data_IF_447645366144
#
_entry.id   IF_447645366144
#
_cell.length_a   1.000
_cell.length_b   1.000
_cell.length_c   1.000
_cell.angle_alpha   90.00
_cell.angle_beta   90.00
_cell.angle_gamma   90.00
#
_symmetry.space_group_name_H-M   'P 1'
#
loop_
_entity.id
_entity.type
_entity.pdbx_description
1 polymer ?
#
# COMPACT_ATOMS: atom_id res chain seq x y z
N UNK A 1 8.40 5.38 -21.44
CA UNK A 1 7.24 5.78 -20.39
C UNK A 1 8.68 5.31 -19.02
N UNK A 2 9.04 4.36 -19.16
CA UNK A 2 10.34 3.57 -18.00
C UNK A 2 10.63 4.28 -17.88
N UNK A 3 11.45 3.79 -16.58
CA UNK A 3 12.88 4.17 -16.01
C UNK A 3 13.81 2.70 -16.08
N UNK A 4 15.18 2.69 -16.56
CA UNK A 4 15.70 1.09 -16.64
C UNK A 4 17.20 1.78 -15.94
N UNK A 5 17.45 0.47 -15.29
CA UNK A 5 19.03 0.26 -14.57
C UNK A 5 19.92 0.52 -15.67
N UNK A 6 21.25 1.09 -15.28
CA UNK A 6 22.10 0.92 -16.42
C UNK A 6 23.24 0.26 -15.99
N UNK A 7 23.75 -0.38 -16.94
CA UNK A 7 25.02 -1.12 -16.90
C UNK A 7 25.98 -0.41 -17.32
N UNK A 8 27.27 -0.34 -16.06
CA UNK A 8 28.30 0.61 -16.50
C UNK A 8 29.20 -0.13 -17.02
N UNK A 9 29.35 -1.47 -17.14
CA UNK A 9 30.44 -2.07 -17.88
C UNK A 9 29.76 -2.10 -19.43
N UNK A 10 28.96 -2.27 -19.56
CA UNK A 10 28.50 -2.76 -21.09
C UNK A 10 27.69 -1.50 -21.96
N UNK A 11 27.90 -0.29 -21.05
CA UNK A 11 27.25 1.15 -21.12
C UNK A 11 25.97 0.92 -21.77
N UNK A 12 25.15 0.46 -21.24
CA UNK A 12 23.82 0.55 -22.16
C UNK A 12 22.91 0.30 -21.28
N UNK A 13 21.99 0.66 -21.01
CA UNK A 13 20.15 0.36 -20.25
C UNK A 13 20.04 -0.90 -20.44
N UNK A 14 19.43 -1.45 -18.88
CA UNK A 14 19.18 -2.74 -18.40
C UNK A 14 17.58 -2.70 -18.78
N UNK A 15 16.91 -2.96 -20.38
CA UNK A 15 15.76 -2.43 -20.30
C UNK A 15 14.78 -3.91 -20.07
N UNK A 16 14.75 -4.17 -18.67
CA UNK A 16 13.65 -4.81 -17.78
C UNK A 16 12.31 -4.19 -17.63
N UNK A 17 11.52 -4.35 -17.57
CA UNK A 17 10.31 -3.83 -16.75
C UNK A 17 10.04 -4.51 -15.74
N UNK A 18 10.49 -3.96 -14.61
CA UNK A 18 10.56 -4.13 -13.46
C UNK A 18 9.83 -2.90 -12.68
N UNK A 19 9.61 -2.96 -11.27
CA UNK A 19 8.80 -1.77 -10.34
C UNK A 19 9.90 -0.88 -10.25
N UNK A 20 11.00 -1.40 -10.38
CA UNK A 20 12.28 -0.25 -10.25
C UNK A 20 12.14 0.69 -11.00
N UNK A 21 11.21 0.42 -11.73
CA UNK A 21 11.34 1.60 -13.17
C UNK A 21 10.64 2.67 -12.31
N UNK A 22 9.88 2.54 -11.41
CA UNK A 22 8.69 3.69 -11.08
C UNK A 22 9.68 4.03 -9.33
N UNK A 23 10.51 3.53 -8.95
CA UNK A 23 11.24 4.49 -7.59
C UNK A 23 11.27 5.86 -7.72
N UNK A 24 12.23 6.31 -9.01
CA UNK A 24 12.41 7.71 -9.42
C UNK A 24 10.80 8.81 -8.57
N UNK A 25 9.55 7.82 -8.60
CA UNK A 25 8.84 8.57 -7.99
C UNK A 25 8.85 9.42 -6.65
N UNK A 26 9.65 8.41 -5.97
CA UNK A 26 9.02 8.68 -4.62
C UNK A 26 10.74 9.91 -4.44
N UNK A 27 11.18 10.37 -5.18
CA UNK A 27 11.98 11.34 -5.08
C UNK A 27 11.80 12.85 -5.27
N UNK A 28 10.41 12.74 -5.47
CA UNK A 28 9.35 14.07 -5.95
C UNK A 28 9.81 15.03 -6.91
N UNK A 29 10.99 14.95 -7.49
CA UNK A 29 11.96 15.22 -8.64
C UNK A 29 11.43 15.27 -9.84
N UNK A 30 10.52 14.07 -9.92
CA UNK A 30 10.17 13.77 -11.35
C UNK A 30 8.90 14.79 -12.36
N UNK A 31 8.98 15.16 -13.25
CA UNK A 31 8.70 16.15 -13.87
C UNK A 31 6.93 15.09 -13.89
N UNK A 32 6.27 16.32 -13.71
CA UNK A 32 4.85 15.59 -14.02
C UNK A 32 4.46 14.48 -15.65
N UNK A 33 4.65 15.09 -16.72
CA UNK A 33 4.34 14.60 -17.66
C UNK A 33 5.20 13.54 -17.45
N UNK A 34 6.22 13.40 -17.29
CA UNK A 34 6.65 11.76 -17.02
C UNK A 34 5.71 10.88 -16.02
N UNK A 35 5.35 11.27 -15.01
CA UNK A 35 4.66 10.60 -14.09
C UNK A 35 3.47 10.24 -14.81
N UNK A 36 2.72 11.17 -15.56
CA UNK A 36 1.80 10.33 -16.27
C UNK A 36 2.32 9.18 -17.30
N UNK A 37 3.50 8.90 -18.00
CA UNK A 37 3.82 8.31 -18.68
C UNK A 37 3.84 7.10 -17.85
N UNK A 38 4.10 7.07 -16.76
CA UNK A 38 4.51 5.89 -15.98
C UNK A 38 3.22 5.52 -15.00
N UNK A 39 2.16 6.48 -15.04
CA UNK A 39 0.79 5.73 -14.63
C UNK A 39 -0.33 4.88 -15.71
N UNK A 40 0.15 5.25 -16.90
CA UNK A 40 0.04 4.22 -18.14
C UNK A 40 0.27 2.85 -17.98
N UNK A 41 1.19 2.60 -17.22
CA UNK A 41 1.57 1.65 -16.78
C UNK A 41 1.39 1.31 -15.42
N UNK A 42 1.49 1.63 -14.74
CA UNK A 42 0.77 1.44 -13.16
C UNK A 42 -0.54 1.33 -12.93
N UNK A 43 -1.32 1.73 -13.74
CA UNK A 43 -2.94 1.67 -13.76
C UNK A 43 -3.68 0.47 -14.60
N UNK A 44 -2.30 -0.35 -15.48
CA UNK A 44 -2.72 -1.25 -16.43
C UNK A 44 -2.78 -2.29 -15.83
N UNK A 45 -3.87 -3.27 -15.84
CA UNK A 45 -4.09 -4.61 -14.97
C UNK A 45 -3.19 -5.72 -15.33
N UNK A 46 -2.76 -5.65 -16.97
CA UNK A 46 -2.09 -6.57 -17.50
C UNK A 46 -0.66 -6.11 -17.40
N UNK A 47 -0.45 -4.97 -16.78
CA UNK A 47 1.38 -4.79 -15.93
C UNK A 47 1.34 -5.28 -14.63
N UNK A 48 0.64 -3.67 -14.05
CA UNK A 48 1.33 -3.51 -12.25
C UNK A 48 -0.33 -3.29 -11.33
N UNK A 49 -1.37 -2.99 -12.03
CA UNK A 49 -2.64 -2.69 -11.62
C UNK A 49 -3.65 -4.40 -11.26
N UNK A 50 -2.52 -5.22 -10.70
CA UNK A 50 -2.84 -6.68 -10.78
C UNK A 50 -3.90 -6.70 -9.75
N UNK A 51 -4.08 -8.05 -9.34
CA UNK A 51 -5.67 -8.10 -8.11
C UNK A 51 -4.64 -7.86 -6.67
N UNK A 52 -3.53 -8.44 -6.70
CA UNK A 52 -2.85 -7.87 -5.55
C UNK A 52 -1.37 -6.22 -6.48
N UNK A 53 -1.61 -5.77 -6.34
CA UNK A 53 -0.66 -4.71 -7.46
C UNK A 53 0.42 -4.37 -7.12
N UNK A 54 1.28 -4.31 -7.67
CA UNK A 54 2.66 -3.55 -7.57
C UNK A 54 3.52 -5.17 -7.88
N UNK A 55 3.21 -6.01 -8.83
CA UNK A 55 4.01 -7.04 -9.40
C UNK A 55 6.07 -6.68 -9.14
N UNK A 56 6.53 -7.48 -8.80
CA UNK A 56 7.99 -6.88 -8.75
C UNK A 56 8.55 -6.96 -10.32
N UNK A 57 7.60 -7.79 -10.79
CA UNK A 57 8.02 -7.55 -12.96
C UNK A 57 6.60 -7.38 -13.42
N UNK A 58 6.47 -6.76 -14.27
CA UNK A 58 5.15 -6.11 -15.22
C UNK A 58 4.62 -7.93 -15.80
N UNK A 59 3.46 -7.68 -15.65
CA UNK A 59 2.42 -9.12 -15.66
C UNK A 59 2.63 -9.12 -16.72
N UNK A 60 2.85 -8.27 -17.88
CA UNK A 60 2.86 -8.76 -19.74
C UNK A 60 4.48 -9.19 -19.92
N UNK A 61 5.08 -9.08 -19.48
CA UNK A 61 6.57 -9.47 -19.46
C UNK A 61 7.27 -10.72 -19.32
N UNK A 62 8.07 -11.13 -21.01
CA UNK A 62 8.14 -12.17 -20.80
C UNK A 62 8.91 -13.02 -19.83
N UNK A 63 9.87 -12.65 -19.05
CA UNK A 63 10.47 -12.47 -17.65
C UNK A 63 9.71 -12.43 -16.63
N UNK A 64 7.83 -12.64 -16.32
CA UNK A 64 6.87 -12.82 -15.32
C UNK A 64 7.20 -14.04 -15.29
N UNK A 65 7.66 -14.29 -14.09
CA UNK A 65 7.15 -15.32 -13.07
C UNK A 65 6.98 -15.40 -11.85
N UNK A 66 5.97 -16.57 -11.54
CA UNK A 66 5.22 -16.58 -10.02
C UNK A 66 6.53 -17.09 -8.68
N UNK A 67 7.66 -16.42 -9.09
CA UNK A 67 9.20 -17.40 -8.37
C UNK A 67 9.87 -16.00 -7.91
N UNK A 68 9.82 -15.48 -6.45
CA UNK A 68 10.69 -14.66 -5.69
C UNK A 68 10.01 -13.39 -6.46
N UNK A 69 11.44 -12.20 -7.05
CA UNK A 69 11.69 -11.25 -7.18
C UNK A 69 10.89 -11.06 -8.54
N UNK A 70 10.65 -12.39 -9.31
CA UNK A 70 10.40 -12.15 -10.79
C UNK A 70 9.13 -11.96 -11.34
N UNK A 71 8.20 -11.41 -10.04
CA UNK A 71 6.95 -11.67 -10.69
C UNK A 71 6.17 -11.51 -9.52
N UNK A 72 6.19 -12.07 -7.78
CA UNK A 72 5.13 -11.77 -6.78
C UNK A 72 5.42 -10.30 -6.40
N UNK A 73 4.70 -9.95 -5.55
CA UNK A 73 4.38 -8.73 -4.91
C UNK A 73 4.95 -8.74 -4.06
N UNK A 74 6.08 -7.42 -3.67
CA UNK A 74 6.55 -7.43 -2.14
C UNK A 74 6.17 -6.15 -2.01
N UNK A 75 5.65 -5.87 -0.17
CA UNK A 75 5.47 -4.86 0.36
C UNK A 75 5.90 -3.86 0.34
N UNK A 76 7.16 -4.24 0.61
CA UNK A 76 8.52 -2.82 0.44
C UNK A 76 8.41 -1.53 -0.37
N UNK A 77 8.21 -2.83 -1.73
CA UNK A 77 8.52 -1.74 -2.95
C UNK A 77 6.91 -1.46 -3.45
N UNK A 78 5.98 -2.10 -3.29
CA UNK A 78 4.63 -1.95 -3.56
C UNK A 78 4.37 -0.42 -2.65
N UNK A 79 4.83 -0.58 -1.54
CA UNK A 79 4.47 0.55 -0.66
C UNK A 79 5.29 1.53 -1.22
N UNK A 80 6.83 1.57 -1.84
CA UNK A 80 7.78 2.89 -2.28
C UNK A 80 7.02 3.49 -3.34
N UNK A 81 5.45 2.57 -3.82
CA UNK A 81 5.11 3.54 -4.75
C UNK A 81 3.90 3.98 -4.66
N UNK A 82 3.47 3.53 -3.80
CA UNK A 82 2.36 3.97 -2.82
C UNK A 82 2.78 5.68 -2.31
N UNK A 83 3.78 5.43 -1.74
CA UNK A 83 4.42 7.01 -1.52
C UNK A 83 5.08 7.97 -2.47
N UNK A 84 5.41 6.89 -3.50
CA UNK A 84 5.42 8.03 -4.62
C UNK A 84 4.60 8.86 -5.12
N UNK A 85 3.15 8.17 -5.31
CA UNK A 85 1.88 8.72 -5.90
C UNK A 85 1.88 9.61 -4.79
N UNK A 86 2.13 9.50 -3.27
CA UNK A 86 1.66 10.56 -2.77
C UNK A 86 2.17 11.75 -2.49
N UNK A 87 4.15 11.59 -2.84
CA UNK A 87 4.74 13.12 -3.14
C UNK A 87 4.51 13.71 -4.42
N UNK A 88 3.67 12.89 -5.26
CA UNK A 88 3.18 13.36 -6.43
C UNK A 88 1.61 13.97 -6.51
N UNK A 89 1.16 14.55 -5.64
CA UNK A 89 -0.25 14.77 -5.21
C UNK A 89 -0.94 14.18 -5.78
N UNK A 90 -0.82 12.51 -5.44
CA UNK A 90 -1.85 11.53 -6.42
C UNK A 90 -2.75 10.90 -5.06
N UNK A 91 -2.67 11.61 -3.70
CA UNK A 91 -3.11 10.69 -3.01
C UNK A 91 -4.37 10.07 -2.43
N UNK A 92 -5.32 10.15 -3.79
CA UNK A 92 -6.42 9.14 -3.86
C UNK A 92 -6.29 7.92 -4.45
N UNK A 93 -5.11 8.33 -5.64
CA UNK A 93 -4.57 7.25 -6.35
C UNK A 93 -4.06 5.89 -5.56
N UNK A 94 -3.07 6.87 -4.55
CA UNK A 94 -2.57 6.26 -3.19
C UNK A 94 -3.34 5.39 -2.36
N UNK A 95 -3.94 6.12 -1.93
CA UNK A 95 -5.04 5.53 -1.04
C UNK A 95 -6.11 4.27 -1.91
N UNK A 96 -6.39 4.42 -3.34
CA UNK A 96 -6.97 3.22 -3.67
C UNK A 96 -5.99 1.54 -3.80
N UNK A 97 -4.86 2.07 -4.10
CA UNK A 97 -3.13 1.31 -3.98
C UNK A 97 -3.39 0.34 -2.81
N UNK A 98 -3.17 1.31 -1.82
CA UNK A 98 -2.82 1.10 -0.77
C UNK A 98 -3.82 0.28 0.03
N UNK A 99 -5.16 0.02 -0.47
CA UNK A 99 -6.13 -0.50 -0.01
C UNK A 99 -6.16 -2.00 -0.54
N UNK A 100 -5.86 -1.92 -1.86
CA UNK A 100 -6.41 -3.34 -2.68
C UNK A 100 -4.65 -4.05 -1.81
N UNK A 101 -3.45 -3.41 -1.69
CA UNK A 101 -2.58 -4.21 -0.79
C UNK A 101 -2.99 -4.58 0.52
N UNK A 102 -3.69 -4.03 1.34
CA UNK A 102 -4.18 -4.30 2.25
C UNK A 102 -4.93 -5.60 2.54
N UNK A 103 -6.21 -5.15 1.66
CA UNK A 103 -7.25 -6.08 0.91
C UNK A 103 -6.33 -7.44 0.78
N UNK A 104 -5.64 -7.11 -0.25
CA UNK A 104 -5.27 -8.35 -0.68
C UNK A 104 -4.46 -9.16 0.75
N UNK A 105 -3.54 -8.62 1.29
CA UNK A 105 -2.78 -9.02 2.12
C UNK A 105 -3.80 -9.41 3.78
N UNK A 106 -5.42 -9.10 3.67
CA UNK A 106 -5.61 -9.73 4.83
C UNK A 106 -6.95 -11.14 4.02
N UNK A 107 -6.97 -11.24 2.76
CA UNK A 107 -7.90 -12.16 2.20
C UNK A 107 -6.52 -13.43 1.89
N UNK A 108 -5.66 -13.27 1.70
CA UNK A 108 -4.04 -14.40 1.92
C UNK A 108 -4.55 -14.42 3.10
N UNK A 109 -4.59 -13.95 4.52
CA UNK A 109 -4.53 -13.94 5.80
C UNK A 109 -5.74 -15.63 5.87
N UNK A 110 -7.05 -14.73 5.69
CA UNK A 110 -8.06 -15.64 5.62
C UNK A 110 -8.43 -16.81 4.48
N UNK A 111 -7.04 -17.03 3.49
CA UNK A 111 -7.01 -18.71 3.01
C UNK A 111 -6.41 -19.22 3.51
N UNK A 112 -4.84 -18.67 4.06
CA UNK A 112 -3.61 -19.14 4.16
C UNK A 112 -3.36 -18.97 5.37
N UNK A 113 -4.17 -18.85 6.18
CA UNK A 113 -3.48 -18.62 8.08
C UNK A 113 -2.73 -18.06 8.20
N UNK A 114 -1.61 -17.19 7.33
CA UNK A 114 -1.04 -16.30 8.34
C UNK A 114 -0.41 -15.05 7.42
N UNK A 115 0.40 -14.82 7.74
CA UNK A 115 1.54 -12.96 6.68
C UNK A 115 2.88 -13.89 6.00
N UNK A 116 3.00 -13.54 5.03
CA UNK A 116 4.12 -13.79 4.20
C UNK A 116 5.12 -12.84 3.59
N UNK A 117 6.10 -13.17 3.41
CA UNK A 117 7.53 -12.45 2.69
C UNK A 117 6.72 -12.00 1.40
N UNK A 118 5.98 -12.06 0.06
CA UNK A 118 5.61 -12.03 -0.74
C UNK A 118 4.23 -12.59 -0.90
N UNK A 119 3.65 -11.87 -2.18
CA UNK A 119 1.88 -12.34 -2.12
C UNK A 119 2.05 -12.60 -4.12
N UNK A 120 0.96 -13.38 -3.99
CA UNK A 120 0.37 -14.05 -5.74
C UNK A 120 -0.31 -12.59 -6.31
N UNK A 121 0.51 -11.71 -7.09
CA UNK A 121 -0.39 -10.83 -8.08
C UNK A 121 -1.62 -11.24 -8.21
N UNK A 122 -2.05 -12.47 -9.02
CA UNK A 122 -3.34 -12.77 -9.65
C UNK A 122 -4.41 -13.31 -8.55
N UNK A 123 -3.77 -13.78 -7.48
CA UNK A 123 -4.51 -14.16 -6.47
C UNK A 123 -4.78 -14.19 -4.52
N UNK A 124 -5.37 -14.52 -4.41
CA UNK A 124 -5.32 -14.17 -2.89
C UNK A 124 -5.10 -15.42 -2.14
N UNK A 125 -4.09 -16.23 -2.33
CA UNK A 125 -3.68 -17.59 -2.50
C UNK A 125 -2.19 -18.03 -2.64
N UNK A 126 -1.50 -18.79 -1.98
CA UNK A 126 0.08 -18.78 -2.31
C UNK A 126 0.55 -20.23 -3.25
N UNK A 127 -0.85 -20.93 -3.80
CA UNK A 127 -1.12 -22.20 -4.29
C UNK A 127 0.22 -22.15 -5.64
N UNK A 128 0.32 -20.87 -6.22
CA UNK A 128 1.12 -20.66 -7.32
C UNK A 128 2.21 -20.10 -7.09
N UNK A 129 2.65 -19.34 -5.90
CA UNK A 129 4.14 -19.49 -5.87
C UNK A 129 5.60 -20.35 -5.31
N UNK A 130 6.11 -20.22 -6.14
CA UNK A 130 7.47 -20.79 -5.79
C UNK A 130 8.79 -19.35 -4.85
N UNK A 131 9.56 -20.68 -4.49
CA UNK A 131 10.77 -19.61 -3.91
C UNK A 131 11.99 -20.81 -4.57
N UNK A 132 12.77 -19.68 -5.33
CA UNK A 132 14.04 -20.29 -5.67
C UNK A 132 14.07 -21.65 -6.27
N UNK A 133 13.10 -21.60 -7.79
CA UNK A 133 12.89 -22.49 -8.35
C UNK A 133 14.55 -23.07 -9.11
N UNK A 134 14.95 -24.34 -8.92
CA UNK A 134 16.36 -24.55 -9.57
C UNK A 134 17.73 -24.59 -8.45
N UNK A 135 17.40 -24.27 -7.22
CA UNK A 135 18.03 -24.00 -5.60
C UNK A 135 18.19 -25.57 -4.60
N UNK A 136 18.27 -27.16 -5.09
CA UNK A 136 17.84 -27.87 -4.08
C UNK A 136 18.74 -27.84 -2.87
N UNK A 137 19.85 -27.47 -2.83
CA UNK A 137 20.37 -26.71 -1.28
C UNK A 137 19.21 -26.13 -0.54
N UNK A 138 19.09 -24.90 -1.01
CA UNK A 138 17.54 -23.68 -0.44
C UNK A 138 16.48 -24.47 -0.24
N UNK A 139 16.17 -25.07 -1.18
CA UNK A 139 14.60 -25.83 -1.11
C UNK A 139 14.90 -26.72 0.42
N UNK A 140 16.16 -27.39 0.74
CA UNK A 140 16.10 -28.49 1.53
C UNK A 140 15.49 -27.67 2.93
N UNK A 141 16.48 -26.69 2.90
CA UNK A 141 16.76 -25.67 4.28
C UNK A 141 16.07 -24.75 4.09
N UNK A 142 15.13 -24.02 3.26
CA UNK A 142 14.31 -23.21 3.28
C UNK A 142 13.01 -22.98 2.58
N UNK A 143 12.53 -24.24 2.47
CA UNK A 143 11.10 -24.73 1.63
C UNK A 143 11.62 -23.56 0.60
N UNK A 144 10.15 -24.18 -0.24
CA UNK A 144 9.72 -23.48 -1.79
C UNK A 144 8.85 -22.81 -1.63
N UNK A 145 8.47 -22.46 -0.80
CA UNK A 145 7.05 -21.31 -0.60
C UNK A 145 7.59 -20.07 0.14
N UNK A 146 6.92 -18.88 0.18
CA UNK A 146 7.05 -17.69 0.97
C UNK A 146 7.42 -18.14 2.32
N UNK A 147 8.12 -17.09 3.08
CA UNK A 147 8.29 -17.69 4.61
C UNK A 147 7.34 -16.77 5.00
N UNK A 148 6.75 -18.22 5.97
CA UNK A 148 5.60 -17.58 6.68
C UNK A 148 5.75 -17.32 7.87
N UNK A 149 4.71 -16.33 8.78
CA UNK A 149 4.91 -15.65 10.16
C UNK A 149 6.06 -14.39 9.36
N UNK A 150 6.11 -13.82 8.35
CA UNK A 150 6.88 -13.12 8.10
C UNK A 150 6.21 -11.30 8.33
N UNK A 151 6.55 -10.73 9.60
CA UNK A 151 5.92 -9.39 9.55
C UNK A 151 6.83 -8.09 9.17
N UNK A 152 8.23 -8.76 9.31
CA UNK A 152 9.22 -7.26 8.25
C UNK A 152 8.59 -6.28 7.76
N UNK A 153 8.71 -6.22 6.22
CA UNK A 153 7.88 -5.51 5.38
C UNK A 153 6.55 -5.57 4.92
N UNK A 154 6.18 -7.40 5.33
CA UNK A 154 4.48 -7.19 5.81
C UNK A 154 3.85 -5.91 6.43
N UNK A 155 4.31 -5.69 7.49
CA UNK A 155 4.67 -4.79 8.24
C UNK A 155 3.44 -3.43 8.04
N UNK A 156 3.86 -3.21 6.83
CA UNK A 156 3.43 -1.53 6.28
C UNK A 156 2.30 -1.66 5.64
N UNK A 157 1.27 -2.94 6.02
CA UNK A 157 -0.02 -2.84 5.43
C UNK A 157 -0.76 -1.91 6.83
N UNK A 158 0.16 -1.55 8.07
CA UNK A 158 -0.64 -1.26 8.85
C UNK A 158 -0.74 0.65 8.81
N UNK A 159 0.78 0.63 8.81
CA UNK A 159 0.87 2.06 8.16
C UNK A 159 0.00 2.72 6.98
N UNK A 160 0.05 1.77 5.64
CA UNK A 160 -0.75 1.89 4.77
C UNK A 160 -2.41 2.40 5.10
N UNK A 161 -2.66 1.47 6.25
CA UNK A 161 -4.37 1.34 6.85
C UNK A 161 -4.68 2.66 7.45
N UNK A 162 -3.44 2.77 8.03
CA UNK A 162 -3.60 4.36 8.92
C UNK A 162 -3.54 5.41 8.23
N UNK A 163 -2.23 5.57 7.06
CA UNK A 163 -1.98 6.88 7.03
C UNK A 163 -2.72 6.88 5.64
N UNK A 164 -3.14 5.98 4.57
CA UNK A 164 -3.59 6.22 3.08
C UNK A 164 -4.96 5.85 2.88
N UNK A 165 -5.38 4.88 3.54
CA UNK A 165 -6.59 4.63 3.53
C UNK A 165 -7.40 5.44 4.77
N UNK A 166 -6.97 5.45 6.00
CA UNK A 166 -8.27 6.22 7.27
C UNK A 166 -7.41 7.59 6.87
N UNK A 167 -6.65 7.94 6.50
CA UNK A 167 -6.14 9.42 6.37
C UNK A 167 -5.20 9.91 7.75
N UNK A 168 -5.06 9.52 8.90
CA UNK A 168 -4.88 10.21 9.85
C UNK A 168 -3.42 9.95 10.07
N UNK A 169 -2.91 11.22 10.02
CA UNK A 169 -1.27 11.40 10.45
C UNK A 169 -1.15 12.76 11.34
N UNK A 170 -0.37 12.86 12.59
CA UNK A 170 -0.35 13.18 13.09
C UNK A 170 1.42 14.35 13.63
N UNK A 171 1.33 15.44 13.35
CA UNK A 171 2.75 16.35 13.10
C UNK A 171 2.64 17.03 14.22
N UNK A 172 3.74 16.69 15.33
CA UNK A 172 3.88 17.75 16.50
C UNK A 172 2.22 17.23 17.57
N UNK A 173 1.43 18.55 17.88
CA UNK A 173 0.34 18.43 18.40
C UNK A 173 -0.90 18.62 17.13
N UNK A 174 -0.82 18.71 15.70
CA UNK A 174 -1.55 18.96 14.54
C UNK A 174 -2.06 17.54 14.32
N UNK A 175 -3.31 17.32 14.58
CA UNK A 175 -4.02 16.41 13.74
C UNK A 175 -4.27 16.67 12.53
N UNK A 176 -3.76 15.76 11.02
CA UNK A 176 -4.55 16.08 10.10
C UNK A 176 -5.12 14.75 9.45
N UNK A 177 -6.49 14.59 9.14
CA UNK A 177 -7.32 13.84 8.44
C UNK A 177 -7.40 13.94 7.07
N UNK A 178 -7.23 12.93 5.95
CA UNK A 178 -7.33 13.16 4.43
C UNK A 178 -7.68 11.71 3.96
N UNK A 179 -9.03 10.83 4.63
CA UNK A 179 -9.28 9.56 4.62
C UNK A 179 -9.56 9.77 2.42
N UNK A 180 -9.41 8.39 2.21
CA UNK A 180 -9.23 7.78 0.92
C UNK A 180 -9.99 6.64 1.31
N UNK A 181 -11.43 6.22 1.82
CA UNK A 181 -12.39 5.27 2.26
C UNK A 181 -12.34 4.99 0.72
N UNK A 182 -12.97 3.35 0.58
CA UNK A 182 -13.39 3.35 -0.49
C UNK A 182 -14.97 2.49 -0.02
N UNK A 183 -16.05 2.67 -1.03
CA UNK A 183 -17.56 2.51 -1.12
C UNK A 183 -17.73 1.38 -0.05
N UNK A 184 -16.92 0.36 0.11
CA UNK A 184 -17.22 -0.87 1.27
C UNK A 184 -17.41 -0.47 2.69
N UNK A 185 -16.77 1.01 3.31
CA UNK A 185 -17.11 1.36 4.23
C UNK A 185 -18.34 2.55 4.40
N UNK A 186 -18.96 2.54 3.13
CA UNK A 186 -19.90 3.89 3.47
C UNK A 186 -20.96 2.66 4.27
N UNK A 187 -21.57 3.77 5.44
CA UNK A 187 -22.48 3.05 6.41
C UNK A 187 -21.93 2.33 7.24
N UNK A 188 -20.71 2.45 7.27
CA UNK A 188 -20.11 1.62 8.50
C UNK A 188 -19.21 2.65 9.21
N UNK A 189 -18.67 2.39 10.42
CA UNK A 189 -18.13 3.44 11.42
C UNK A 189 -16.64 2.43 11.31
N UNK A 190 -15.71 3.03 11.11
CA UNK A 190 -14.37 2.85 11.14
C UNK A 190 -13.84 3.29 12.69
N UNK A 191 -13.50 2.71 13.32
CA UNK A 191 -12.53 3.00 14.70
C UNK A 191 -11.11 2.67 14.90
N UNK A 192 -10.35 3.82 15.20
CA UNK A 192 -8.84 3.66 15.40
C UNK A 192 -8.83 4.23 16.57
N UNK A 193 -8.10 2.68 17.38
CA UNK A 193 -7.49 3.11 18.69
C UNK A 193 -5.63 3.51 18.46
N UNK A 194 -5.28 4.51 18.71
CA UNK A 194 -4.55 5.14 18.89
C UNK A 194 -3.62 5.08 20.26
N UNK A 195 -3.33 4.03 20.49
CA UNK A 195 -2.38 4.05 21.92
C UNK A 195 -1.56 5.26 22.32
N UNK A 196 -0.39 5.92 21.64
CA UNK A 196 0.60 6.01 21.70
C UNK A 196 0.02 7.86 21.85
N UNK A 197 -1.00 8.22 21.71
CA UNK A 197 -1.71 9.28 22.12
C UNK A 197 -2.35 9.23 22.93
N UNK A 198 -3.36 7.88 23.74
CA UNK A 198 -4.55 8.32 24.28
C UNK A 198 -5.38 8.94 23.38
N UNK A 199 -5.93 8.25 22.13
CA UNK A 199 -6.93 8.45 21.30
C UNK A 199 -7.64 7.88 20.83
N UNK A 200 -8.64 7.91 20.39
CA UNK A 200 -9.82 7.11 19.78
C UNK A 200 -10.58 7.73 18.57
N UNK A 201 -10.00 7.56 17.22
CA UNK A 201 -10.61 8.33 16.15
C UNK A 201 -11.83 7.51 15.42
N UNK A 202 -12.82 7.82 15.40
CA UNK A 202 -13.98 7.06 14.99
C UNK A 202 -14.43 7.87 13.52
N UNK A 203 -14.83 7.11 12.61
CA UNK A 203 -14.81 7.71 11.18
C UNK A 203 -16.31 6.92 10.88
N UNK A 204 -17.17 8.17 10.02
CA UNK A 204 -18.05 7.50 9.15
C UNK A 204 -18.58 8.26 7.76
N UNK A 205 -18.84 7.53 6.65
CA UNK A 205 -18.62 7.68 5.31
C UNK A 205 -20.07 7.33 4.65
N UNK A 206 -20.48 8.66 4.55
CA UNK A 206 -22.00 8.84 3.77
C UNK A 206 -22.34 8.61 2.38
N UNK A 207 -23.18 7.77 2.08
CA UNK A 207 -23.15 7.54 0.35
C UNK A 207 -22.90 8.83 -0.68
N UNK A 208 -23.10 10.45 -0.24
CA UNK A 208 -22.74 11.71 -0.89
C UNK A 208 -21.17 11.75 -0.43
N UNK A 209 -20.22 10.99 -0.21
CA UNK A 209 -18.79 10.82 0.04
C UNK A 209 -18.62 11.92 1.01
N UNK A 210 -20.12 12.53 2.35
CA UNK A 210 -19.27 13.51 3.51
C UNK A 210 -18.47 12.15 4.37
N UNK A 211 -17.96 13.10 5.00
CA UNK A 211 -17.01 12.19 6.23
C UNK A 211 -17.28 13.25 7.29
N UNK A 212 -17.62 12.47 8.21
CA UNK A 212 -17.47 13.05 9.83
C UNK A 212 -16.58 11.70 10.53
N UNK A 213 -15.37 12.89 11.57
CA UNK A 213 -14.60 12.24 12.17
C UNK A 213 -14.88 12.70 13.29
N UNK A 214 -14.56 11.94 14.34
CA UNK A 214 -14.70 12.10 15.87
C UNK A 214 -13.19 11.29 16.40
N UNK A 215 -12.29 12.36 17.23
CA UNK A 215 -11.32 12.50 17.79
C UNK A 215 -11.97 12.51 19.58
N UNK A 216 -12.03 11.35 20.48
CA UNK A 216 -11.79 11.31 21.66
C UNK A 216 -10.16 11.25 22.14
N UNK A 217 -9.79 12.03 23.04
CA UNK A 217 -8.25 12.05 23.65
C UNK A 217 -8.77 11.73 25.03
N UNK A 218 -7.84 11.08 26.04
CA UNK A 218 -8.40 10.54 26.54
C UNK A 218 -7.28 10.62 27.67
N UNK A 219 -7.05 11.00 29.46
CA UNK A 219 -5.83 11.16 29.71
C UNK A 219 -5.71 9.23 31.06
N UNK A 220 -4.50 9.21 31.67
CA UNK A 220 -3.96 8.06 31.98
C UNK A 220 -5.22 7.12 32.55
N UNK A 221 -6.38 7.77 33.03
CA UNK A 221 -7.05 7.31 33.89
C UNK A 221 -8.42 6.86 33.16
N UNK A 222 -8.25 6.96 31.64
CA UNK A 222 -9.24 6.51 30.69
C UNK A 222 -10.18 7.47 31.14
N UNK A 223 -10.53 8.90 31.45
CA UNK A 223 -11.18 9.87 31.61
C UNK A 223 -11.07 10.80 29.99
N UNK A 224 -11.77 11.14 29.58
CA UNK A 224 -12.14 11.73 28.47
C UNK A 224 -11.64 13.35 28.70
N UNK A 225 -10.42 13.78 28.15
CA UNK A 225 -10.25 15.30 28.27
C UNK A 225 -10.34 16.21 26.48
N UNK A 226 -10.84 15.32 25.56
CA UNK A 226 -11.00 16.44 24.51
C UNK A 226 -11.79 15.57 23.69
N UNK A 227 -12.80 16.66 22.92
CA UNK A 227 -13.65 15.65 22.15
C UNK A 227 -13.61 16.66 20.20
N UNK A 228 -13.00 16.34 19.70
CA UNK A 228 -13.13 17.17 18.47
C UNK A 228 -14.01 16.56 17.13
N UNK A 229 -14.21 17.42 16.71
CA UNK A 229 -15.27 16.46 15.45
C UNK A 229 -14.54 17.28 14.14
N UNK A 230 -14.26 16.72 13.08
CA UNK A 230 -13.79 17.31 12.03
C UNK A 230 -14.86 16.38 10.54
N UNK A 231 -15.03 17.32 10.04
CA UNK A 231 -16.06 17.12 9.04
C UNK A 231 -15.62 17.47 7.38
N UNK A 232 -16.28 17.02 5.96
CA UNK A 232 -15.77 17.12 5.20
C UNK A 232 -16.48 16.40 3.94
N UNK A 233 -15.24 15.81 3.13
CA UNK A 233 -15.47 14.96 1.86
C UNK A 233 -14.27 14.32 1.90
N UNK A 234 -14.67 12.86 1.37
CA UNK A 234 -13.46 11.97 1.01
C UNK A 234 -12.56 12.30 0.21
N UNK A 235 -11.20 11.96 0.20
CA UNK A 235 -10.27 12.38 -0.87
C UNK A 235 -9.95 14.29 0.12
N UNK A 236 -10.55 14.72 0.88
CA UNK A 236 -9.86 15.94 1.04
C UNK A 236 -9.64 15.88 2.38
N UNK A 237 -9.08 16.76 2.63
CA UNK A 237 -8.45 17.13 4.18
C UNK A 237 -9.81 17.73 4.72
N UNK A 238 -10.21 16.94 5.84
CA UNK A 238 -11.31 17.41 6.98
C UNK A 238 -11.04 18.70 7.68
N UNK A 239 -11.94 19.06 8.44
CA UNK A 239 -11.75 20.16 8.61
C UNK A 239 -12.77 20.32 10.13
N UNK A 240 -11.69 20.83 11.21
CA UNK A 240 -12.07 21.16 12.54
C UNK A 240 -13.61 21.66 12.49
N UNK A 241 -14.47 21.30 12.87
CA UNK A 241 -16.15 21.95 13.34
C UNK A 241 -16.08 22.76 14.60
N UNK A 242 -16.33 24.08 14.79
CA UNK A 242 -15.92 24.64 15.38
C UNK A 242 -17.21 24.59 16.35
#
# INVERSE_FOLDING_TARGET
>A
GLYFDYDHAEKKRIKKNTIASFFPIISGIVKESKVKQLLTHIENEDEYNTKIPFPSVSRSSKHFQKDMWRGPVWLNTAYTIVKGLEYSNLEQLAGKFAYNLVKGVAFTYSNEGSVYEFYDPDNYTLNSLSRKKGNLFKKMTLGDKPVKKFVGWTGVVNTMLIENIIGYRRIKDTVMLKPHLPKVFVNHTVRLKIPQFNEILSLEIFENQNISAKLICYDEKDNITSEIIFEGKNHTQLTEKN
#
